data_IF_797221007001
#
_entry.id   IF_797221007001
#
_cell.length_a   1.000
_cell.length_b   1.000
_cell.length_c   1.000
_cell.angle_alpha   90.00
_cell.angle_beta   90.00
_cell.angle_gamma   90.00
#
_symmetry.space_group_name_H-M   'P 1'
#
loop_
_entity.id
_entity.type
_entity.pdbx_description
1 polymer ?
#
# COMPACT_ATOMS: atom_id res chain seq x y z
N UNK A 1 14.95 -58.98 24.96
CA UNK A 1 16.55 -58.89 25.69
C UNK A 1 16.62 -57.69 24.71
N UNK A 2 16.57 -56.35 25.68
CA UNK A 2 18.14 -55.31 26.21
C UNK A 2 18.94 -55.04 24.57
N UNK A 3 18.60 -53.60 24.56
CA UNK A 3 18.98 -52.77 25.18
C UNK A 3 20.28 -52.18 24.47
N UNK A 4 20.81 -50.92 24.70
CA UNK A 4 20.51 -49.37 25.10
C UNK A 4 21.70 -48.66 24.22
N UNK A 5 21.17 -47.63 24.29
CA UNK A 5 22.20 -46.10 24.02
C UNK A 5 21.70 -44.98 23.65
N UNK A 6 21.12 -44.13 24.31
CA UNK A 6 20.54 -42.76 24.56
C UNK A 6 22.27 -41.83 24.50
N UNK A 7 21.86 -40.67 23.46
CA UNK A 7 22.61 -38.85 23.86
C UNK A 7 21.44 -38.14 23.84
N UNK A 8 21.02 -38.10 25.13
CA UNK A 8 20.59 -36.16 25.05
C UNK A 8 21.48 -35.09 25.10
N UNK A 9 21.14 -34.36 24.61
CA UNK A 9 21.57 -32.85 25.42
C UNK A 9 20.78 -31.84 25.20
N UNK A 10 20.38 -31.44 26.20
CA UNK A 10 19.89 -30.38 27.03
C UNK A 10 20.34 -29.12 27.59
N UNK A 11 20.07 -27.94 27.41
CA UNK A 11 20.99 -26.62 28.81
C UNK A 11 20.98 -25.54 27.68
N UNK A 12 20.47 -24.51 27.86
CA UNK A 12 19.74 -24.23 28.80
C UNK A 12 19.13 -22.89 28.47
N UNK A 13 17.72 -22.56 29.10
CA UNK A 13 17.04 -21.22 29.35
C UNK A 13 17.64 -20.39 30.32
N UNK A 14 17.50 -18.74 30.36
CA UNK A 14 17.60 -17.54 30.70
C UNK A 14 17.42 -16.66 30.03
N UNK A 15 16.78 -15.20 30.07
CA UNK A 15 15.74 -14.79 31.38
C UNK A 15 15.50 -13.37 30.19
N UNK A 16 13.94 -12.76 30.57
CA UNK A 16 13.58 -12.11 30.28
C UNK A 16 14.11 -10.68 31.10
N UNK A 17 14.53 -9.49 30.93
CA UNK A 17 14.40 -7.85 31.17
C UNK A 17 13.55 -7.28 30.45
N UNK A 18 12.48 -6.84 31.07
CA UNK A 18 11.65 -5.40 30.84
C UNK A 18 12.74 -3.83 31.71
N UNK A 19 12.67 -2.95 31.22
CA UNK A 19 13.10 -1.48 32.09
C UNK A 19 11.56 -1.25 32.44
N UNK A 20 11.84 -1.69 34.43
CA UNK A 20 10.76 -0.29 34.78
C UNK A 20 11.01 0.48 34.75
N UNK A 21 10.25 2.02 35.05
CA UNK A 21 10.18 3.19 35.02
C UNK A 21 8.90 3.65 35.75
N UNK A 22 9.39 4.40 36.75
CA UNK A 22 8.70 4.74 38.23
C UNK A 22 7.28 5.92 37.75
N UNK A 23 6.34 5.48 38.40
CA UNK A 23 5.52 6.73 38.97
C UNK A 23 5.86 7.25 39.56
N UNK A 24 5.49 9.11 39.67
CA UNK A 24 5.62 9.37 40.86
C UNK A 24 4.44 10.25 41.02
N UNK A 25 3.95 10.44 42.72
CA UNK A 25 2.42 10.80 42.90
C UNK A 25 2.35 12.13 42.55
N UNK A 26 1.00 12.07 43.12
CA UNK A 26 -0.20 13.21 43.08
C UNK A 26 0.89 14.45 44.18
N UNK A 27 0.47 15.38 44.13
CA UNK A 27 -0.31 16.51 45.35
C UNK A 27 -1.31 17.66 45.25
N UNK A 28 -2.08 17.80 45.59
CA UNK A 28 -3.32 18.85 45.79
C UNK A 28 -2.82 20.39 46.16
N UNK A 29 -3.64 21.13 45.39
CA UNK A 29 -3.40 22.90 45.87
C UNK A 29 -4.19 23.50 45.09
N UNK A 30 -5.26 23.99 46.23
CA UNK A 30 -6.02 25.13 45.65
C UNK A 30 -6.70 25.61 46.95
N UNK A 31 -7.03 26.95 47.49
CA UNK A 31 -7.39 27.97 46.60
C UNK A 31 -6.21 28.94 47.38
N UNK A 32 -6.85 30.44 46.73
CA UNK A 32 -8.00 31.76 47.18
C UNK A 32 -8.22 32.90 46.24
N UNK A 33 -8.97 33.17 46.85
CA UNK A 33 -9.75 34.39 46.13
C UNK A 33 -9.37 36.06 46.05
N UNK A 34 -10.05 36.89 45.36
CA UNK A 34 -9.86 37.93 45.71
C UNK A 34 -10.09 38.96 44.44
N UNK A 35 -11.04 39.16 43.91
CA UNK A 35 -11.91 40.44 44.52
C UNK A 35 -11.52 41.81 43.77
N UNK A 36 -12.84 42.40 42.69
CA UNK A 36 -12.22 43.69 42.56
C UNK A 36 -13.12 44.59 41.17
N UNK A 37 -14.78 44.79 40.88
CA UNK A 37 -15.51 45.66 40.39
C UNK A 37 -14.93 46.41 39.70
N UNK A 38 -16.06 46.54 38.96
CA UNK A 38 -15.97 47.66 37.43
C UNK A 38 -16.85 48.92 38.14
N UNK A 39 -16.46 50.07 37.58
CA UNK A 39 -18.12 50.48 36.97
C UNK A 39 -17.27 51.74 35.90
N UNK A 40 -18.38 51.72 34.90
CA UNK A 40 -18.72 52.30 33.91
C UNK A 40 -19.22 54.05 33.84
N UNK A 41 -19.32 54.48 32.65
CA UNK A 41 -20.06 56.08 32.05
C UNK A 41 -19.08 56.61 31.26
N UNK A 42 -19.63 57.29 30.31
CA UNK A 42 -20.70 57.33 29.36
C UNK A 42 -20.44 58.54 27.65
N UNK A 43 -21.63 58.39 27.25
CA UNK A 43 -21.04 58.72 25.21
C UNK A 43 -21.50 60.52 25.61
N UNK A 44 -21.44 60.93 24.11
CA UNK A 44 -21.38 61.38 22.87
C UNK A 44 -20.88 62.74 22.56
N UNK A 45 -20.80 63.83 21.49
CA UNK A 45 -21.55 63.50 20.64
C UNK A 45 -20.69 63.62 18.74
N UNK A 46 -21.79 63.54 17.53
CA UNK A 46 -21.32 63.76 16.75
C UNK A 46 -21.69 65.64 15.80
N UNK A 47 -22.14 65.56 15.12
CA UNK A 47 -21.67 65.33 13.50
C UNK A 47 -21.06 66.63 12.81
N UNK A 48 -20.17 66.63 12.00
CA UNK A 48 -20.01 67.78 11.44
C UNK A 48 -19.71 67.12 9.43
N UNK A 49 -20.52 67.63 8.75
CA UNK A 49 -19.60 67.03 7.11
C UNK A 49 -18.53 68.36 6.51
N UNK A 50 -17.91 68.26 5.37
CA UNK A 50 -17.33 68.74 4.57
C UNK A 50 -16.38 68.47 3.53
N UNK A 51 -16.79 67.94 2.41
CA UNK A 51 -15.87 67.98 1.22
C UNK A 51 -14.20 67.48 1.20
N UNK A 52 -13.87 66.98 0.07
CA UNK A 52 -12.88 66.48 -0.22
C UNK A 52 -11.36 66.93 -0.24
N UNK A 53 -10.47 66.32 0.47
CA UNK A 53 -9.08 66.31 0.03
C UNK A 53 -8.44 64.92 -0.81
N UNK A 54 -8.01 65.49 -1.93
CA UNK A 54 -7.34 64.33 -2.82
C UNK A 54 -6.00 63.46 -1.91
N UNK A 55 -6.19 62.36 -1.81
CA UNK A 55 -5.19 61.21 -0.74
C UNK A 55 -5.11 60.42 -2.43
N UNK A 56 -3.76 60.17 -2.30
CA UNK A 56 -3.37 59.23 -3.58
C UNK A 56 -3.94 57.82 -3.06
N UNK A 57 -4.08 57.24 -4.29
CA UNK A 57 -5.35 55.93 -4.88
C UNK A 57 -4.23 54.77 -4.06
N UNK A 58 -4.54 54.45 -2.65
CA UNK A 58 -4.68 53.16 -2.41
C UNK A 58 -4.74 52.47 -3.21
N UNK A 59 -3.44 51.65 -4.22
CA UNK A 59 -3.95 50.44 -5.06
C UNK A 59 -4.27 49.51 -3.73
N UNK A 60 -5.55 48.92 -3.31
CA UNK A 60 -5.76 47.97 -3.17
C UNK A 60 -5.10 46.92 -4.06
N UNK A 61 -4.24 46.17 -3.65
CA UNK A 61 -3.76 44.84 -3.53
C UNK A 61 -4.71 43.90 -3.32
N UNK A 62 -5.57 43.72 -4.42
CA UNK A 62 -6.13 42.37 -4.43
C UNK A 62 -5.20 41.20 -4.14
N UNK A 63 -5.63 40.70 -2.75
CA UNK A 63 -4.73 39.48 -2.16
C UNK A 63 -5.80 38.65 -3.22
N UNK A 64 -5.12 37.41 -4.47
CA UNK A 64 -6.15 36.77 -4.91
C UNK A 64 -6.68 35.64 -3.79
N UNK A 65 -7.53 35.54 -4.50
CA UNK A 65 -8.16 34.19 -3.27
C UNK A 65 -7.31 33.00 -3.17
N UNK A 66 -6.98 32.85 -1.63
CA UNK A 66 -6.57 31.52 -1.34
C UNK A 66 -7.07 30.62 -2.01
N UNK A 67 -6.16 30.29 -3.24
CA UNK A 67 -6.68 28.82 -4.06
C UNK A 67 -6.22 27.41 -3.41
N UNK A 68 -6.84 26.77 -2.38
CA UNK A 68 -6.42 25.12 -1.91
C UNK A 68 -6.66 24.78 -2.65
N UNK A 69 -5.26 23.76 -2.84
CA UNK A 69 -5.14 22.38 -4.01
C UNK A 69 -4.62 21.97 -3.45
N UNK A 70 -5.87 20.24 -3.83
CA UNK A 70 -5.74 18.76 -3.54
C UNK A 70 -5.23 18.06 -4.57
N UNK A 71 -4.52 17.07 -3.67
CA UNK A 71 -3.93 16.21 -4.45
C UNK A 71 -2.53 15.22 -3.69
N UNK A 72 -1.68 14.77 -4.24
CA UNK A 72 -0.65 13.98 -4.17
C UNK A 72 0.75 14.39 -4.69
N UNK A 73 1.46 14.92 -4.01
CA UNK A 73 2.90 15.82 -4.41
C UNK A 73 3.98 14.89 -4.07
N UNK A 74 4.72 14.73 -5.08
CA UNK A 74 6.25 14.37 -5.55
C UNK A 74 7.35 14.96 -4.93
N UNK A 75 8.30 14.33 -5.02
CA UNK A 75 9.66 15.65 -5.11
C UNK A 75 9.20 17.05 -6.06
N UNK A 76 9.59 17.78 -6.22
CA UNK A 76 9.96 19.03 -6.33
C UNK A 76 8.86 19.68 -7.02
N UNK A 77 7.66 19.71 -6.14
CA UNK A 77 6.15 19.74 -6.25
C UNK A 77 5.16 19.03 -7.26
N UNK A 78 5.71 18.11 -7.74
CA UNK A 78 4.93 16.89 -8.66
C UNK A 78 3.83 16.93 -8.42
N UNK A 79 2.49 17.63 -8.98
CA UNK A 79 1.10 17.27 -8.44
C UNK A 79 0.99 16.35 -8.77
N UNK A 80 -0.18 15.16 -8.73
CA UNK A 80 -1.32 14.38 -9.38
C UNK A 80 -1.98 14.55 -8.79
N UNK A 81 -3.93 14.43 -9.29
CA UNK A 81 -5.01 14.49 -8.52
C UNK A 81 -5.42 13.07 -8.22
N UNK A 82 -5.90 12.78 -7.15
CA UNK A 82 -6.64 11.16 -6.98
C UNK A 82 -7.11 10.65 -7.72
N UNK A 83 -7.99 11.40 -9.24
CA UNK A 83 -8.76 10.08 -9.76
C UNK A 83 -7.09 10.11 -11.15
N UNK A 84 -6.12 10.82 -11.18
CA UNK A 84 -5.43 10.06 -11.77
C UNK A 84 -3.72 9.35 -11.51
N UNK A 85 -4.23 8.81 -10.12
CA UNK A 85 -3.60 8.29 -9.04
C UNK A 85 -4.43 6.58 -9.39
N UNK A 86 -6.15 7.02 -8.98
CA UNK A 86 -6.54 6.00 -9.12
C UNK A 86 -6.64 5.34 -10.79
N UNK A 87 -7.18 6.13 -11.79
CA UNK A 87 -6.78 4.98 -12.76
C UNK A 87 -5.56 4.49 -13.37
N UNK A 88 -4.18 5.22 -12.79
CA UNK A 88 -2.73 4.68 -13.08
C UNK A 88 -2.65 2.94 -12.32
N UNK A 89 -3.48 2.97 -11.08
CA UNK A 89 -3.40 2.26 -10.52
C UNK A 89 -4.47 0.87 -10.89
N UNK A 90 -5.57 1.29 -11.22
CA UNK A 90 -6.55 0.51 -12.27
C UNK A 90 -5.65 0.15 -13.43
N UNK A 91 -5.13 1.07 -14.27
CA UNK A 91 -4.33 0.64 -15.44
C UNK A 91 -3.37 -0.48 -15.36
N UNK A 92 -2.59 -0.26 -14.10
CA UNK A 92 -1.00 -0.98 -13.43
C UNK A 92 -1.74 -2.26 -13.74
N UNK A 93 -3.00 -2.75 -12.34
CA UNK A 93 -3.46 -3.60 -12.22
C UNK A 93 -3.74 -4.66 -13.41
N UNK A 94 -4.38 -4.14 -13.98
CA UNK A 94 -5.20 -3.96 -15.81
C UNK A 94 -4.08 -4.98 -16.05
N UNK A 95 -3.05 -4.25 -16.94
CA UNK A 95 -1.57 -4.74 -17.37
C UNK A 95 -1.31 -5.96 -16.80
N UNK A 96 -1.04 -6.10 -15.21
CA UNK A 96 -0.37 -7.26 -14.90
C UNK A 96 -1.65 -8.57 -15.12
N UNK A 97 -2.82 -8.20 -14.63
CA UNK A 97 -4.08 -9.25 -15.08
C UNK A 97 -3.87 -10.13 -16.91
N UNK A 98 -3.30 -9.17 -17.65
CA UNK A 98 -3.18 -9.50 -18.82
C UNK A 98 -2.50 -10.40 -19.41
N UNK A 99 -1.18 -9.72 -18.27
CA UNK A 99 0.11 -10.50 -18.44
C UNK A 99 -0.09 -11.94 -17.82
N UNK A 100 -0.66 -12.47 -17.09
CA UNK A 100 -0.89 -13.64 -16.12
C UNK A 100 -2.49 -14.43 -16.80
N UNK A 101 -2.71 -13.80 -18.05
CA UNK A 101 -3.90 -14.96 -18.68
C UNK A 101 -3.37 -15.02 -19.86
N UNK A 102 -3.61 -16.10 -20.67
CA UNK A 102 -3.31 -16.58 -22.07
C UNK A 102 -4.21 -15.71 -23.21
N UNK A 103 -3.91 -15.90 -24.45
CA UNK A 103 -4.94 -15.40 -25.35
C UNK A 103 -6.41 -15.53 -25.24
N UNK A 104 -6.38 -16.57 -24.71
CA UNK A 104 -7.57 -17.34 -24.64
C UNK A 104 -8.40 -16.82 -23.33
N UNK A 105 -7.44 -15.87 -22.47
CA UNK A 105 -8.14 -15.78 -21.28
C UNK A 105 -7.78 -16.94 -20.18
N UNK A 106 -6.97 -17.70 -20.21
CA UNK A 106 -7.43 -18.61 -19.11
C UNK A 106 -5.85 -18.27 -18.34
N UNK A 107 -6.29 -17.88 -17.40
CA UNK A 107 -5.06 -17.46 -16.02
C UNK A 107 -3.90 -18.64 -16.05
N UNK A 108 -2.54 -17.90 -16.30
CA UNK A 108 -1.49 -18.64 -15.83
C UNK A 108 -1.33 -18.77 -14.41
N UNK A 109 -0.60 -20.04 -14.31
CA UNK A 109 -0.23 -20.52 -12.91
C UNK A 109 1.06 -19.55 -13.01
N UNK A 110 1.41 -19.86 -11.36
CA UNK A 110 2.77 -19.16 -10.96
C UNK A 110 4.25 -19.95 -10.81
N UNK A 111 3.80 -21.31 -11.10
CA UNK A 111 4.75 -22.59 -11.73
C UNK A 111 5.09 -22.42 -12.80
N UNK A 112 4.54 -21.69 -13.89
CA UNK A 112 4.98 -21.57 -15.34
C UNK A 112 6.28 -20.69 -15.91
N UNK A 113 7.41 -21.35 -15.97
CA UNK A 113 8.58 -20.67 -15.91
C UNK A 113 8.66 -19.15 -16.62
N UNK A 114 8.10 -18.48 -17.41
CA UNK A 114 7.57 -17.34 -17.89
C UNK A 114 7.18 -16.50 -17.28
N UNK A 115 6.84 -17.00 -15.55
CA UNK A 115 6.27 -16.07 -14.45
C UNK A 115 7.00 -15.32 -14.09
N UNK A 116 7.92 -16.47 -13.75
CA UNK A 116 9.24 -15.79 -12.67
C UNK A 116 9.63 -14.58 -12.26
N UNK A 117 10.17 -14.09 -13.86
CA UNK A 117 10.80 -12.60 -13.69
C UNK A 117 9.59 -11.92 -13.32
N UNK A 118 8.25 -12.04 -13.43
CA UNK A 118 7.25 -10.65 -12.84
C UNK A 118 7.30 -10.90 -11.44
N UNK A 119 7.43 -12.26 -10.68
CA UNK A 119 7.21 -12.94 -9.08
C UNK A 119 8.39 -11.83 -8.85
N UNK A 120 9.26 -12.43 -9.47
CA UNK A 120 10.91 -11.59 -8.89
C UNK A 120 10.54 -9.74 -8.93
N UNK A 121 10.07 -9.57 -10.28
CA UNK A 121 9.42 -7.94 -10.20
C UNK A 121 8.35 -7.34 -8.51
N UNK A 122 7.75 -8.69 -8.37
CA UNK A 122 6.77 -8.53 -7.54
C UNK A 122 8.01 -7.62 -6.11
N UNK A 123 8.59 -9.33 -5.80
CA UNK A 123 9.36 -9.06 -4.42
C UNK A 123 10.08 -8.27 -4.24
N UNK A 124 10.81 -7.30 -5.50
CA UNK A 124 11.91 -6.55 -5.26
C UNK A 124 11.11 -4.99 -5.39
N UNK A 125 10.02 -5.13 -5.81
CA UNK A 125 8.87 -3.61 -5.25
C UNK A 125 8.32 -3.53 -4.36
N UNK A 126 8.18 -4.81 -3.49
CA UNK A 126 7.58 -5.16 -1.94
C UNK A 126 8.93 -4.45 -1.00
N UNK A 127 10.19 -4.40 -1.36
CA UNK A 127 10.94 -3.72 -0.89
C UNK A 127 11.52 -2.45 -0.80
N UNK A 128 10.55 -1.69 0.13
CA UNK A 128 10.23 -0.31 0.06
C UNK A 128 11.65 0.54 0.14
N UNK A 129 12.76 -0.40 0.61
CA UNK A 129 14.30 0.22 0.16
C UNK A 129 15.25 0.30 -0.65
N UNK A 130 14.71 -0.40 -1.89
CA UNK A 130 15.22 -0.46 -3.31
C UNK A 130 14.73 0.69 -4.07
N UNK A 131 16.02 1.96 -4.47
CA UNK A 131 16.06 3.06 -4.83
C UNK A 131 14.33 2.81 -6.39
N UNK A 132 14.14 3.82 -6.82
CA UNK A 132 12.74 3.72 -7.95
C UNK A 132 13.38 2.88 -9.05
N UNK A 133 14.50 4.01 -9.68
CA UNK A 133 15.57 3.85 -10.61
C UNK A 133 15.86 2.63 -11.04
N UNK A 134 16.77 2.16 -9.78
CA UNK A 134 17.57 1.08 -9.59
C UNK A 134 16.36 -0.13 -9.94
N UNK A 135 14.90 -0.25 -9.46
CA UNK A 135 13.74 -0.94 -9.24
C UNK A 135 13.21 -1.18 -10.91
N UNK A 136 13.30 0.22 -11.48
CA UNK A 136 12.46 0.11 -12.55
C UNK A 136 13.24 -0.55 -13.56
N UNK A 137 14.41 -0.64 -14.06
CA UNK A 137 15.93 -1.05 -14.69
C UNK A 137 15.67 -2.64 -13.90
N UNK A 138 15.95 -2.86 -12.73
CA UNK A 138 15.72 -4.52 -12.42
C UNK A 138 14.30 -5.04 -13.04
N UNK A 139 12.78 -4.60 -12.54
CA UNK A 139 12.13 -4.95 -13.04
C UNK A 139 11.98 -5.04 -13.96
N UNK A 140 12.84 -4.28 -15.28
CA UNK A 140 12.59 -4.41 -16.50
C UNK A 140 13.67 -5.59 -17.35
N UNK A 141 14.90 -5.58 -16.60
CA UNK A 141 15.67 -6.89 -16.74
C UNK A 141 14.95 -7.89 -16.62
N UNK A 142 14.29 -7.99 -15.47
CA UNK A 142 13.89 -9.58 -14.70
C UNK A 142 12.66 -10.33 -15.65
N UNK A 143 12.20 -9.37 -16.98
CA UNK A 143 11.06 -9.74 -17.96
C UNK A 143 11.67 -10.58 -18.89
N UNK A 144 13.01 -10.18 -18.93
CA UNK A 144 13.96 -10.61 -20.13
C UNK A 144 15.03 -11.74 -20.01
N UNK A 145 15.05 -12.12 -19.07
CA UNK A 145 15.74 -12.92 -18.24
C UNK A 145 15.56 -14.71 -18.74
N UNK A 146 15.86 -15.22 -19.18
CA UNK A 146 15.89 -17.00 -19.34
C UNK A 146 15.94 -17.69 -17.70
N UNK A 147 14.51 -17.89 -17.17
CA UNK A 147 14.73 -19.08 -15.80
C UNK A 147 14.82 -20.08 -15.98
N UNK A 148 14.84 -20.53 -17.00
CA UNK A 148 14.83 -22.28 -17.69
C UNK A 148 15.82 -22.68 -16.78
N UNK A 149 16.96 -22.93 -16.88
CA UNK A 149 18.17 -23.13 -16.28
C UNK A 149 18.40 -23.03 -14.84
N UNK A 150 18.02 -21.69 -14.33
CA UNK A 150 17.27 -21.52 -12.84
C UNK A 150 16.65 -22.59 -12.40
N UNK A 151 15.93 -22.81 -13.09
CA UNK A 151 14.17 -23.61 -12.61
C UNK A 151 14.38 -24.60 -12.75
N UNK A 152 14.74 -25.37 -13.49
CA UNK A 152 15.51 -26.84 -13.60
C UNK A 152 15.08 -27.62 -12.75
N UNK A 153 14.22 -29.02 -12.90
CA UNK A 153 14.57 -30.18 -11.94
C UNK A 153 15.31 -30.90 -11.99
N UNK A 154 16.23 -30.97 -10.69
CA UNK A 154 17.18 -31.62 -10.39
C UNK A 154 18.67 -30.99 -10.54
N UNK A 155 18.44 -29.35 -11.47
CA UNK A 155 19.99 -28.75 -10.67
C UNK A 155 20.61 -29.29 -9.60
N UNK A 156 21.51 -28.96 -9.64
CA UNK A 156 23.03 -29.45 -8.71
C UNK A 156 23.10 -28.30 -7.89
N UNK A 157 22.98 -28.18 -6.38
CA UNK A 157 24.06 -27.12 -5.79
C UNK A 157 24.67 -25.68 -6.26
N UNK A 158 25.48 -26.81 -7.09
CA UNK A 158 26.78 -25.48 -7.99
C UNK A 158 26.25 -24.94 -9.39
N UNK A 159 25.07 -25.81 -9.82
CA UNK A 159 24.71 -25.01 -11.07
C UNK A 159 23.39 -23.73 -10.49
N UNK A 160 22.92 -24.10 -9.55
CA UNK A 160 21.69 -23.26 -9.03
C UNK A 160 22.85 -21.94 -8.55
N UNK A 161 24.09 -22.29 -7.89
CA UNK A 161 24.59 -20.91 -7.55
C UNK A 161 25.23 -20.40 -8.50
N UNK A 162 25.50 -21.17 -9.51
CA UNK A 162 26.49 -20.38 -11.14
C UNK A 162 25.11 -19.28 -11.70
N UNK A 163 23.99 -20.10 -11.88
CA UNK A 163 22.67 -19.72 -12.73
C UNK A 163 22.54 -18.12 -11.66
N UNK A 164 22.24 -18.43 -9.96
CA UNK A 164 21.79 -17.14 -9.27
C UNK A 164 22.93 -16.45 -9.55
N UNK A 165 24.15 -16.22 -9.70
CA UNK A 165 25.28 -15.22 -10.51
C UNK A 165 25.02 -14.72 -11.09
N UNK A 166 24.75 -15.28 -12.35
CA UNK A 166 24.57 -14.93 -13.53
C UNK A 166 23.67 -14.04 -14.01
N UNK A 167 21.91 -14.69 -13.26
CA UNK A 167 21.07 -13.57 -12.94
C UNK A 167 21.26 -12.43 -12.34
N UNK A 168 21.68 -12.18 -11.15
CA UNK A 168 22.38 -11.27 -10.33
C UNK A 168 22.88 -10.43 -11.52
N UNK A 169 23.98 -11.08 -11.72
CA UNK A 169 25.03 -10.03 -13.05
C UNK A 169 24.11 -9.21 -13.73
N UNK A 170 23.11 -9.84 -14.36
CA UNK A 170 22.54 -9.19 -15.41
C UNK A 170 21.46 -8.21 -14.73
N UNK A 171 20.85 -8.37 -13.54
CA UNK A 171 19.97 -7.31 -12.61
C UNK A 171 20.47 -6.65 -12.58
N UNK A 172 21.81 -6.06 -12.28
CA UNK A 172 22.62 -5.14 -12.21
C UNK A 172 22.94 -4.45 -12.93
N UNK A 173 23.49 -4.80 -14.35
CA UNK A 173 23.56 -4.56 -15.48
C UNK A 173 22.95 -3.29 -15.86
N UNK A 174 23.63 -1.78 -15.73
CA UNK A 174 22.74 -0.80 -15.92
C UNK A 174 21.96 -0.28 -14.93
N UNK A 175 22.02 -1.01 -14.07
CA UNK A 175 21.02 -0.52 -12.64
C UNK A 175 21.39 0.55 -11.91
N UNK A 176 21.39 1.83 -11.61
CA UNK A 176 21.69 2.70 -10.86
C UNK A 176 22.24 2.22 -9.53
N UNK A 177 23.22 3.19 -8.86
CA UNK A 177 23.36 2.53 -7.54
C UNK A 177 23.83 0.90 -7.18
N UNK A 178 23.86 0.09 -8.11
CA UNK A 178 24.78 -1.21 -7.92
C UNK A 178 25.43 -1.70 -6.83
N UNK A 179 26.14 -0.67 -6.58
CA UNK A 179 26.84 -0.83 -5.36
C UNK A 179 26.56 -0.05 -4.00
N UNK A 180 25.57 0.58 -4.27
CA UNK A 180 24.75 0.49 -2.54
C UNK A 180 24.85 -0.09 -1.86
N UNK A 181 25.50 0.04 -0.69
CA UNK A 181 25.08 -1.28 0.99
C UNK A 181 23.92 -2.39 1.07
N UNK A 182 23.88 -3.22 0.63
CA UNK A 182 22.53 -3.70 0.82
C UNK A 182 21.76 -4.57 -0.16
N UNK A 183 22.20 -4.15 -0.97
CA UNK A 183 21.31 -3.98 -2.75
C UNK A 183 21.71 -5.44 -2.98
N UNK A 184 23.01 -5.94 -2.82
CA UNK A 184 22.86 -7.24 -3.27
C UNK A 184 21.73 -8.49 -2.62
N UNK A 185 21.80 -8.39 -1.05
CA UNK A 185 21.18 -8.67 -0.25
C UNK A 185 19.91 -8.51 -0.39
N UNK A 186 19.14 -7.71 -0.96
CA UNK A 186 17.77 -7.64 -1.72
C UNK A 186 17.63 -8.15 -2.60
N UNK A 187 18.42 -7.98 -3.52
CA UNK A 187 17.79 -8.90 -4.91
C UNK A 187 18.24 -10.56 -4.22
N UNK A 188 19.03 -11.10 -3.57
CA UNK A 188 19.58 -12.29 -3.27
C UNK A 188 18.05 -12.92 -2.55
N UNK A 189 17.43 -11.91 -2.00
CA UNK A 189 16.09 -12.24 -0.68
C UNK A 189 14.72 -12.58 -1.74
N UNK A 190 14.49 -11.66 -2.79
CA UNK A 190 13.90 -11.77 -4.02
C UNK A 190 13.68 -12.63 -4.93
N UNK A 191 14.87 -13.10 -5.04
CA UNK A 191 15.26 -14.33 -5.91
C UNK A 191 14.62 -15.19 -5.29
N UNK A 192 15.21 -15.85 -3.77
CA UNK A 192 14.46 -17.04 -2.99
C UNK A 192 13.17 -16.68 -2.79
N UNK A 193 12.17 -15.39 -2.33
CA UNK A 193 10.98 -15.28 -2.58
C UNK A 193 10.44 -15.94 -3.94
N UNK A 194 10.85 -15.41 -4.66
CA UNK A 194 10.56 -15.63 -6.12
C UNK A 194 10.41 -17.32 -6.27
N UNK A 195 11.18 -18.08 -6.23
CA UNK A 195 11.79 -19.62 -6.04
C UNK A 195 10.49 -20.31 -5.45
N UNK A 196 10.43 -19.59 -3.90
CA UNK A 196 9.33 -20.11 -2.86
C UNK A 196 7.98 -19.75 -3.59
N UNK A 197 7.55 -19.00 -4.31
CA UNK A 197 6.58 -18.59 -4.95
C UNK A 197 6.02 -19.48 -5.78
N UNK A 198 6.76 -19.46 -7.19
CA UNK A 198 7.04 -20.28 -8.48
C UNK A 198 6.90 -21.73 -7.70
N UNK A 199 7.75 -21.93 -6.76
CA UNK A 199 7.83 -23.85 -6.51
C UNK A 199 6.34 -23.83 -5.49
N UNK A 200 5.31 -23.07 -5.16
CA UNK A 200 4.19 -23.16 -3.71
C UNK A 200 4.90 -23.45 -2.72
N UNK A 201 5.78 -23.44 -1.93
CA UNK A 201 6.30 -23.70 -0.71
C UNK A 201 7.72 -22.26 -0.23
N UNK A 202 7.17 -23.20 1.41
CA UNK A 202 7.59 -21.62 2.03
C UNK A 202 6.90 -20.54 2.50
N UNK A 203 7.98 -19.88 3.26
CA UNK A 203 7.10 -18.53 3.73
C UNK A 203 6.94 -17.36 3.13
N UNK A 204 7.49 -17.03 1.99
CA UNK A 204 6.88 -16.54 0.95
C UNK A 204 6.13 -16.88 -0.43
N UNK A 205 5.55 -18.00 -0.21
CA UNK A 205 4.55 -18.93 -1.18
C UNK A 205 3.56 -17.92 -1.84
N UNK A 206 2.83 -17.06 -0.42
CA UNK A 206 2.09 -15.92 -0.74
C UNK A 206 2.65 -14.68 -1.26
N UNK A 207 2.20 -14.17 -2.30
CA UNK A 207 2.82 -12.98 -2.93
C UNK A 207 1.41 -11.93 -3.38
N UNK A 208 0.15 -12.27 -2.95
CA UNK A 208 -0.68 -11.06 -3.06
C UNK A 208 -0.08 -9.75 -1.97
N UNK A 209 0.45 -9.16 -1.39
CA UNK A 209 0.78 -8.73 -0.95
C UNK A 209 1.89 -7.70 -1.33
N UNK A 210 3.09 -8.32 -2.12
CA UNK A 210 3.79 -7.93 -2.88
C UNK A 210 3.29 -7.77 -4.15
N UNK A 211 2.63 -8.56 -5.04
CA UNK A 211 1.72 -7.71 -5.61
C UNK A 211 0.73 -6.63 -6.21
N UNK A 212 0.41 -6.09 -4.62
CA UNK A 212 -0.21 -4.85 -4.90
C UNK A 212 0.69 -3.58 -4.43
N UNK A 213 1.33 -3.82 -3.44
CA UNK A 213 2.63 -3.35 -3.52
C UNK A 213 3.67 -3.12 -4.99
N UNK A 214 3.77 -3.49 -5.86
CA UNK A 214 4.12 -3.42 -7.03
C UNK A 214 3.46 -2.41 -7.39
N UNK A 215 2.13 -2.84 -7.61
CA UNK A 215 1.20 -2.28 -8.52
C UNK A 215 1.25 -0.42 -7.81
N UNK A 216 0.82 -0.59 -6.54
CA UNK A 216 0.64 0.70 -6.05
C UNK A 216 2.13 1.64 -6.08
N UNK A 217 2.94 1.72 -5.88
CA UNK A 217 4.70 1.81 -5.79
C UNK A 217 4.97 1.89 -7.35
N UNK A 218 4.55 1.20 -8.23
CA UNK A 218 5.15 1.74 -9.67
C UNK A 218 4.29 2.92 -10.32
N UNK A 219 3.09 2.99 -9.59
CA UNK A 219 2.20 3.59 -9.93
C UNK A 219 2.61 5.39 -9.55
N UNK A 220 3.65 5.09 -7.87
CA UNK A 220 3.85 6.41 -7.57
C UNK A 220 5.31 6.51 -8.13
N UNK A 221 6.07 5.61 -8.79
CA UNK A 221 7.25 5.87 -9.61
C UNK A 221 6.73 6.51 -10.96
N UNK A 222 5.86 5.68 -11.78
CA UNK A 222 5.73 6.85 -13.10
C UNK A 222 5.06 7.81 -13.15
N UNK A 223 3.77 8.12 -11.68
CA UNK A 223 3.80 9.73 -11.57
C UNK A 223 4.63 10.87 -11.34
N UNK A 224 5.70 10.26 -10.79
CA UNK A 224 7.03 10.92 -10.11
C UNK A 224 6.55 10.90 -8.85
N UNK A 225 5.80 10.35 -8.22
CA UNK A 225 5.21 10.60 -6.72
C UNK A 225 6.24 10.19 -5.69
N UNK A 226 7.09 9.35 -6.35
CA UNK A 226 8.41 8.73 -5.83
C UNK A 226 9.81 8.53 -6.85
N UNK A 227 10.75 9.13 -6.58
CA UNK A 227 11.99 9.28 -7.10
C UNK A 227 12.87 9.32 -6.09
N UNK A 228 14.28 9.38 -7.33
CA UNK A 228 15.43 9.51 -6.57
C UNK A 228 16.48 10.86 -7.26
N UNK A 229 16.58 11.98 -6.31
CA UNK A 229 16.68 13.07 -6.36
C UNK A 229 18.40 13.16 -5.84
N UNK A 230 19.19 13.84 -6.70
CA UNK A 230 20.43 14.03 -6.97
C UNK A 230 21.40 13.22 -7.45
N UNK A 231 22.28 13.06 -7.71
CA UNK A 231 23.64 12.27 -8.59
C UNK A 231 24.99 11.72 -7.80
N UNK A 232 25.10 10.35 -8.11
CA UNK A 232 26.62 9.99 -7.52
C UNK A 232 25.93 9.72 -6.41
N UNK A 233 26.96 10.75 -5.01
CA UNK A 233 27.17 10.41 -4.06
C UNK A 233 26.23 10.71 -2.66
N UNK A 234 25.34 11.92 -4.17
CA UNK A 234 23.71 12.69 -3.59
C UNK A 234 22.46 11.85 -3.63
N UNK A 235 22.42 10.50 -4.34
CA UNK A 235 21.19 10.21 -4.35
C UNK A 235 20.40 10.20 -3.51
N UNK A 236 19.81 10.37 -2.84
CA UNK A 236 18.55 10.07 -2.17
C UNK A 236 17.42 9.73 -2.58
N UNK A 237 16.47 8.94 -2.25
CA UNK A 237 15.10 8.40 -2.09
C UNK A 237 14.41 8.30 -1.94
N UNK A 238 13.87 9.93 -2.35
CA UNK A 238 12.57 10.47 -2.15
C UNK A 238 11.06 9.80 -2.00
N UNK A 239 10.19 10.77 -0.85
CA UNK A 239 9.19 10.05 -0.96
C UNK A 239 8.69 8.41 -1.14
N UNK A 240 9.91 8.06 -0.52
CA UNK A 240 9.68 6.37 -0.48
C UNK A 240 8.69 6.11 0.92
N UNK A 241 7.49 5.54 0.42
CA UNK A 241 6.33 4.51 0.83
C UNK A 241 5.62 5.61 1.09
N UNK A 242 5.70 6.80 0.97
CA UNK A 242 5.01 7.79 1.02
C UNK A 242 2.99 7.72 0.71
N UNK A 243 3.08 6.90 -0.84
CA UNK A 243 1.48 6.87 -1.38
C UNK A 243 0.93 5.49 -0.78
N UNK A 244 1.53 4.68 -0.50
CA UNK A 244 1.51 3.40 0.44
C UNK A 244 3.05 2.54 0.34
N UNK A 245 2.58 1.90 2.18
CA UNK A 245 3.78 1.02 2.39
C UNK A 245 4.03 -0.15 1.74
N UNK A 246 5.43 0.32 0.76
CA UNK A 246 6.09 -1.15 0.19
C UNK A 246 6.13 -1.95 1.32
N UNK A 247 5.33 -3.60 1.12
CA UNK A 247 5.52 -4.38 1.90
C UNK A 247 5.68 -5.80 1.11
N UNK A 248 5.73 -6.86 2.14
CA UNK A 248 5.44 -8.48 1.83
C UNK A 248 4.40 -8.69 2.49
N UNK A 249 3.63 -7.75 3.31
CA UNK A 249 2.25 -8.20 4.00
C UNK A 249 1.51 -7.33 4.33
N UNK A 250 0.21 -7.77 3.42
CA UNK A 250 -0.94 -7.13 3.53
C UNK A 250 -1.41 -6.30 5.17
N UNK A 251 -1.60 -6.88 5.69
CA UNK A 251 -1.69 -6.49 7.34
C UNK A 251 -0.70 -5.36 7.56
N UNK A 252 0.33 -5.20 6.99
CA UNK A 252 1.41 -4.11 7.77
C UNK A 252 1.38 -2.97 7.28
N UNK A 253 0.98 -2.98 5.88
CA UNK A 253 0.80 -1.38 5.00
C UNK A 253 -0.80 -1.12 5.52
N UNK A 254 -1.69 -2.32 5.93
CA UNK A 254 -3.08 -1.70 6.31
C UNK A 254 -3.07 -1.07 7.57
N UNK A 255 -1.97 -1.47 8.50
CA UNK A 255 -1.57 -0.99 9.59
C UNK A 255 -1.01 0.98 9.63
N UNK A 256 -0.13 0.78 8.68
CA UNK A 256 0.42 1.90 8.23
C UNK A 256 -0.53 2.93 7.63
N UNK A 257 -1.71 2.57 6.78
CA UNK A 257 -2.87 3.39 6.43
C UNK A 257 -3.38 3.58 7.20
N UNK A 258 -3.90 2.68 7.85
CA UNK A 258 -5.12 3.13 9.59
C UNK A 258 -4.02 4.22 10.10
N UNK A 259 -2.71 4.06 10.78
CA UNK A 259 -2.11 5.20 11.36
C UNK A 259 -2.14 6.70 11.00
N UNK A 260 -1.68 6.29 9.25
CA UNK A 260 -1.75 7.62 8.55
C UNK A 260 -2.86 8.34 8.53
N UNK A 261 -4.40 7.90 8.18
CA UNK A 261 -5.54 8.25 8.69
C UNK A 261 -5.56 8.91 10.40
N UNK A 262 -5.57 8.26 11.50
CA UNK A 262 -5.66 8.63 12.48
C UNK A 262 -4.37 10.18 12.90
N UNK A 263 -3.11 9.96 12.10
CA UNK A 263 -2.61 10.99 12.38
C UNK A 263 -2.85 11.93 10.94
N UNK A 264 -3.89 12.17 10.27
CA UNK A 264 -4.70 12.96 9.59
C UNK A 264 -3.50 13.53 8.36
N UNK A 265 -2.19 12.76 7.97
CA UNK A 265 -1.61 12.07 7.40
C UNK A 265 -2.22 12.13 5.72
N UNK A 266 -2.42 13.29 4.99
CA UNK A 266 -3.12 13.18 3.44
C UNK A 266 -2.04 12.40 2.86
N UNK A 267 -2.21 12.70 1.08
CA UNK A 267 -1.53 12.74 0.09
C UNK A 267 -0.98 11.36 0.41
N UNK A 268 -1.91 10.14 0.53
CA UNK A 268 -1.61 8.75 0.85
C UNK A 268 -2.77 7.63 0.95
N UNK A 269 -2.40 6.65 1.01
CA UNK A 269 -3.64 5.78 1.08
C UNK A 269 -4.05 5.68 2.93
N UNK A 270 -5.20 5.79 2.98
CA UNK A 270 -6.33 5.81 4.08
C UNK A 270 -6.91 4.15 4.21
N UNK A 271 -6.84 3.84 5.44
CA UNK A 271 -7.96 2.90 5.59
C UNK A 271 -9.53 2.73 6.44
N UNK A 272 -10.16 2.26 6.12
CA UNK A 272 -11.50 2.61 6.11
C UNK A 272 -12.30 1.22 6.73
N UNK A 273 -13.17 1.18 7.91
CA UNK A 273 -14.20 0.07 7.72
C UNK A 273 -14.91 -0.13 6.68
N UNK A 274 -15.65 -1.20 6.30
CA UNK A 274 -15.87 -1.27 5.14
C UNK A 274 -17.48 -0.05 4.68
N UNK A 275 -18.00 -0.04 6.13
CA UNK A 275 -19.23 0.56 5.93
C UNK A 275 -19.03 2.18 6.46
N UNK A 276 -17.73 2.51 6.15
CA UNK A 276 -17.59 4.20 6.37
C UNK A 276 -17.39 4.99 5.02
N UNK A 277 -17.15 4.13 3.73
CA UNK A 277 -16.76 4.87 2.36
C UNK A 277 -17.09 3.49 1.60
N UNK A 278 -18.23 4.09 0.33
CA UNK A 278 -18.03 3.16 -0.79
C UNK A 278 -16.67 2.96 -1.46
N UNK A 279 -16.67 1.61 -2.02
CA UNK A 279 -15.45 1.31 -3.06
C UNK A 279 -15.40 2.19 -4.22
N UNK A 280 -14.50 2.97 -4.33
CA UNK A 280 -13.95 3.70 -6.05
C UNK A 280 -12.59 2.77 -6.48
N UNK A 281 -12.85 2.82 -8.12
CA UNK A 281 -11.65 2.73 -8.83
C UNK A 281 -10.22 3.19 -7.77
N UNK A 282 -9.22 2.03 -8.15
CA UNK A 282 -8.29 2.09 -7.26
C UNK A 282 -8.07 1.48 -5.93
N UNK A 283 -9.15 1.55 -5.48
CA UNK A 283 -9.45 1.63 -3.27
C UNK A 283 -8.98 -0.16 -3.62
N UNK A 284 -8.14 -0.71 -2.15
CA UNK A 284 -8.16 -2.09 -2.10
C UNK A 284 -8.85 -2.47 -0.57
N UNK A 285 -9.62 -3.72 -1.28
CA UNK A 285 -10.55 -4.62 -0.50
C UNK A 285 -9.46 -5.29 0.42
N UNK A 286 -9.25 -5.57 1.62
CA UNK A 286 -8.53 -6.28 2.76
C UNK A 286 -9.42 -7.68 3.06
N UNK A 287 -9.51 -8.50 3.19
CA UNK A 287 -10.13 -9.65 4.10
C UNK A 287 -9.11 -10.37 4.91
N UNK A 288 -9.85 -10.66 6.22
CA UNK A 288 -9.12 -12.24 6.78
C UNK A 288 -9.38 -13.28 5.90
N UNK A 289 -7.69 -14.08 5.53
CA UNK A 289 -7.61 -14.92 4.95
C UNK A 289 -7.25 -16.21 5.94
N UNK A 290 -7.86 -16.69 7.68
CA UNK A 290 -6.94 -17.34 7.92
C UNK A 290 -8.46 -18.61 8.07
N UNK A 291 -7.51 -19.73 7.85
CA UNK A 291 -8.38 -20.98 7.64
C UNK A 291 -8.92 -21.13 9.47
N UNK A 292 -10.33 -21.91 9.11
CA UNK A 292 -10.82 -22.45 10.40
C UNK A 292 -10.59 -21.51 11.43
N UNK A 293 -11.05 -20.30 11.02
CA UNK A 293 -11.83 -19.71 11.97
C UNK A 293 -13.41 -18.93 11.76
N UNK A 294 -13.73 -18.95 13.10
CA UNK A 294 -15.25 -18.27 13.46
C UNK A 294 -15.63 -17.36 12.91
N UNK A 295 -17.07 -17.14 12.72
CA UNK A 295 -17.05 -15.45 12.73
C UNK A 295 -16.67 -14.25 13.57
N UNK A 296 -16.51 -14.92 15.14
CA UNK A 296 -16.43 -13.88 16.00
C UNK A 296 -14.82 -13.40 16.07
N UNK A 297 -13.98 -14.29 15.56
CA UNK A 297 -12.77 -14.18 15.29
C UNK A 297 -12.24 -13.93 13.96
N UNK A 298 -12.83 -13.40 13.41
CA UNK A 298 -12.75 -12.29 11.68
C UNK A 298 -12.30 -10.77 12.25
N UNK A 299 -10.64 -10.73 12.17
CA UNK A 299 -10.28 -9.42 12.14
C UNK A 299 -11.11 -8.15 12.24
N UNK A 300 -11.34 -7.14 12.67
CA UNK A 300 -11.61 -6.23 12.70
C UNK A 300 -10.38 -4.78 12.48
N UNK A 301 -10.70 -3.74 11.56
CA UNK A 301 -9.85 -3.05 11.43
C UNK A 301 -9.08 -2.37 12.21
N UNK A 302 -9.71 -1.63 13.66
CA UNK A 302 -9.02 -1.50 14.81
C UNK A 302 -7.92 -2.96 15.40
N UNK A 303 -8.42 -3.75 15.41
CA UNK A 303 -8.29 -4.75 16.12
C UNK A 303 -6.72 -5.72 15.38
N UNK A 304 -6.79 -5.04 13.70
CA UNK A 304 -5.41 -5.53 13.24
C UNK A 304 -3.97 -5.17 13.72
N UNK A 305 -3.70 -6.18 14.00
CA UNK A 305 -1.92 -6.58 14.31
C UNK A 305 -0.85 -7.39 13.32
N UNK A 306 -1.35 -7.91 12.89
CA UNK A 306 -0.85 -8.99 11.80
C UNK A 306 -1.61 -9.82 11.42
N UNK A 307 -0.91 -10.89 10.73
CA UNK A 307 -1.76 -11.88 10.28
C UNK A 307 -2.21 -12.05 8.44
N UNK A 308 -2.23 -13.37 8.47
CA UNK A 308 -2.58 -14.02 7.22
C UNK A 308 -4.28 -13.22 6.69
N UNK A 309 -3.83 -12.33 6.08
CA UNK A 309 -4.81 -11.28 5.46
C UNK A 309 -4.54 -11.56 3.41
N UNK A 310 -5.55 -10.43 3.24
CA UNK A 310 -5.23 -10.75 1.54
C UNK A 310 -5.82 -9.44 1.07
N UNK A 311 -5.50 -9.04 -0.08
CA UNK A 311 -5.66 -7.55 -0.62
C UNK A 311 -6.14 -7.27 -1.84
N UNK A 312 -7.07 -7.01 -2.68
CA UNK A 312 -7.79 -7.25 -4.09
C UNK A 312 -7.81 -5.43 -4.30
N UNK A 313 -6.95 -5.01 -5.70
CA UNK A 313 -7.49 -3.40 -6.37
C UNK A 313 -9.14 -3.63 -7.29
N UNK A 314 -9.57 -2.73 -6.60
CA UNK A 314 -10.87 -2.24 -6.87
C UNK A 314 -10.20 -1.55 -8.76
N UNK A 315 -10.95 -2.32 -10.29
CA UNK A 315 -10.81 -1.99 -11.27
C UNK A 315 -11.93 -1.62 -11.98
N UNK A 316 -12.86 -2.16 -11.47
CA UNK A 316 -14.72 -1.80 -12.20
C UNK A 316 -15.67 -1.72 -10.88
N UNK A 317 -16.72 -0.81 -10.91
CA UNK A 317 -17.65 -0.21 -9.73
C UNK A 317 -18.81 -0.36 -10.55
N UNK A 318 -19.61 -1.45 -10.06
CA UNK A 318 -20.92 -1.42 -11.07
C UNK A 318 -22.32 -0.82 -9.91
N UNK A 319 -23.40 -0.59 -9.72
CA UNK A 319 -24.59 -0.40 -8.81
C UNK A 319 -24.73 -1.97 -7.88
N UNK A 320 -24.60 -3.06 -8.17
CA UNK A 320 -24.75 -4.11 -7.23
C UNK A 320 -22.89 -4.96 -7.18
N UNK A 321 -22.16 -4.30 -7.47
CA UNK A 321 -20.67 -5.23 -7.25
C UNK A 321 -19.48 -4.27 -7.27
N UNK A 322 -18.18 -4.58 -6.86
CA UNK A 322 -17.06 -3.91 -8.07
C UNK A 322 -16.15 -5.47 -8.51
N UNK A 323 -15.76 -5.31 -9.16
CA UNK A 323 -14.43 -5.93 -9.81
C UNK A 323 -13.20 -5.77 -9.32
N UNK A 324 -12.37 -6.69 -8.58
CA UNK A 324 -11.10 -6.41 -8.08
C UNK A 324 -9.99 -7.05 -8.78
N UNK A 325 -9.02 -7.01 -8.83
CA UNK A 325 -7.82 -7.70 -9.84
C UNK A 325 -6.71 -8.11 -8.30
N UNK A 326 -6.29 -9.06 -7.69
CA UNK A 326 -5.36 -9.18 -6.87
C UNK A 326 -4.47 -10.62 -6.90
N UNK A 327 -3.32 -10.71 -6.99
CA UNK A 327 -2.19 -11.74 -6.84
C UNK A 327 -2.54 -13.00 -6.30
N UNK A 328 -1.65 -13.71 -6.40
CA UNK A 328 -1.94 -15.21 -5.51
C UNK A 328 -3.18 -15.66 -5.41
N UNK A 329 -4.40 -15.75 -6.31
CA UNK A 329 -5.39 -15.75 -6.05
C UNK A 329 -5.75 -17.67 -6.71
N UNK A 330 -5.61 -18.31 -6.29
CA UNK A 330 -5.26 -20.09 -6.79
C UNK A 330 -4.11 -19.24 -8.24
N UNK A 331 -3.17 -19.22 -7.58
CA UNK A 331 -1.52 -19.36 -7.78
C UNK A 331 -1.29 -18.54 -8.87
N UNK A 332 -2.42 -17.78 -9.13
CA UNK A 332 -2.30 -16.78 -10.45
C UNK A 332 -2.46 -15.06 -10.14
N UNK A 333 -2.83 -14.20 -10.91
CA UNK A 333 -3.71 -13.05 -10.66
C UNK A 333 -4.98 -12.99 -11.32
N UNK A 334 -5.97 -13.31 -10.72
CA UNK A 334 -7.39 -12.70 -10.68
C UNK A 334 -7.98 -11.72 -10.65
N UNK A 335 -9.38 -11.76 -11.19
CA UNK A 335 -10.52 -11.06 -10.74
C UNK A 335 -11.36 -11.78 -9.71
N UNK A 336 -11.99 -11.04 -8.50
CA UNK A 336 -13.27 -11.23 -7.76
C UNK A 336 -14.58 -10.20 -8.29
N UNK A 337 -15.28 -10.33 -7.70
CA UNK A 337 -16.43 -10.06 -8.23
C UNK A 337 -17.17 -9.92 -6.09
N UNK A 338 -16.86 -8.55 -6.11
CA UNK A 338 -17.94 -8.55 -4.30
C UNK A 338 -19.08 -7.65 -4.50
N UNK A 339 -20.27 -7.87 -3.65
CA UNK A 339 -21.55 -7.51 -3.76
C UNK A 339 -21.25 -5.65 -2.96
N UNK A 340 -22.56 -5.04 -3.75
CA UNK A 340 -22.72 -3.93 -3.00
C UNK A 340 -23.82 -3.71 -2.90
N UNK A 341 -24.58 -2.81 -1.69
CA UNK A 341 -26.24 -2.57 -1.51
C UNK A 341 -26.21 -1.61 -2.36
N UNK A 342 -27.60 -1.59 -1.82
CA UNK A 342 -28.43 0.09 -2.93
C UNK A 342 -27.60 1.44 -3.04
N UNK A 343 -26.60 1.67 -1.46
CA UNK A 343 -26.24 2.78 -1.12
C UNK A 343 -24.59 2.27 -1.82
N UNK A 344 -24.52 1.35 -2.44
CA UNK A 344 -23.05 1.53 -3.36
C UNK A 344 -22.32 1.21 -2.23
N UNK A 345 -22.00 0.80 -0.75
CA UNK A 345 -21.22 -0.09 0.10
C UNK A 345 -21.05 -1.33 -0.05
N UNK A 346 -20.27 -1.63 0.30
CA UNK A 346 -19.69 -3.39 0.41
C UNK A 346 -20.32 -3.77 1.05
N UNK A 347 -21.21 -4.93 0.86
CA UNK A 347 -22.24 -5.89 1.85
C UNK A 347 -20.59 -6.87 2.46
N UNK A 348 -20.67 -6.89 3.88
CA UNK A 348 -20.29 -7.66 4.52
C UNK A 348 -21.52 -7.91 5.49
N UNK A 349 -22.05 -9.86 5.08
CA UNK A 349 -22.63 -10.69 5.30
C UNK A 349 -22.13 -12.19 5.29
N UNK A 350 -22.31 -12.73 6.47
CA UNK A 350 -21.63 -13.81 7.03
C UNK A 350 -22.46 -15.00 5.75
N UNK A 351 -23.60 -15.07 5.50
CA UNK A 351 -23.86 -15.67 4.39
C UNK A 351 -23.53 -15.04 3.22
N UNK A 352 -23.51 -14.22 2.68
CA UNK A 352 -22.90 -13.51 1.32
C UNK A 352 -21.57 -13.74 0.74
N UNK A 353 -21.49 -14.37 0.01
CA UNK A 353 -20.19 -14.52 -0.65
C UNK A 353 -19.79 -13.77 -2.03
N UNK A 354 -18.29 -13.74 -2.12
CA UNK A 354 -17.68 -12.73 -3.69
C UNK A 354 -17.49 -14.38 -4.19
N UNK A 355 -17.71 -14.25 -5.91
CA UNK A 355 -17.15 -14.80 -6.56
C UNK A 355 -15.78 -14.58 -6.95
N UNK A 356 -15.19 -15.57 -7.53
CA UNK A 356 -13.54 -15.40 -7.78
C UNK A 356 -13.81 -16.10 -9.69
N UNK A 357 -12.63 -15.66 -10.55
CA UNK A 357 -12.21 -15.95 -11.62
C UNK A 357 -12.05 -17.24 -11.52
N UNK A 358 -12.69 -18.63 -12.36
CA UNK A 358 -12.43 -19.96 -12.33
C UNK A 358 -11.19 -19.95 -13.41
N UNK A 359 -10.63 -21.41 -13.44
CA UNK A 359 -9.71 -21.72 -14.25
C UNK A 359 -9.72 -21.63 -15.90
N UNK A 360 -11.09 -21.23 -16.48
CA UNK A 360 -10.98 -20.96 -17.77
C UNK A 360 -10.95 -18.86 -17.89
N UNK A 361 -10.98 -18.55 -16.57
CA UNK A 361 -10.63 -17.10 -16.94
C UNK A 361 -12.25 -16.29 -17.08
N UNK A 362 -13.32 -17.44 -16.63
CA UNK A 362 -14.49 -16.99 -16.49
C UNK A 362 -14.86 -16.24 -14.64
N UNK A 363 -15.44 -15.24 -14.71
CA UNK A 363 -16.01 -14.82 -13.58
C UNK A 363 -17.53 -14.61 -13.03
N UNK A 364 -17.95 -15.20 -12.27
CA UNK A 364 -19.23 -16.12 -12.26
C UNK A 364 -20.20 -14.60 -11.79
N UNK A 365 -21.17 -14.39 -12.04
CA UNK A 365 -22.33 -13.56 -11.43
C UNK A 365 -22.55 -13.55 -9.92
N UNK A 366 -23.28 -12.54 -9.53
CA UNK A 366 -23.60 -12.84 -8.19
C UNK A 366 -25.13 -12.66 -8.42
N UNK A 367 -25.70 -13.13 -7.26
CA UNK A 367 -25.46 -13.60 -5.56
C UNK A 367 -24.93 -14.72 -5.39
N UNK A 368 -23.90 -15.40 -4.87
CA UNK A 368 -23.87 -16.09 -4.33
C UNK A 368 -23.81 -16.40 -3.23
N UNK A 369 -24.56 -17.34 -2.02
CA UNK A 369 -24.87 -17.44 -0.53
C UNK A 369 -24.60 -19.06 0.07
N UNK A 370 -23.87 -19.02 0.99
CA UNK A 370 -23.05 -20.12 1.88
C UNK A 370 -24.27 -20.37 3.33
N UNK A 371 -24.33 -21.38 3.52
CA UNK A 371 -24.95 -22.02 4.66
C UNK A 371 -23.97 -22.39 5.71
N UNK A 372 -22.58 -22.15 5.33
CA UNK A 372 -21.63 -22.44 6.41
C UNK A 372 -21.33 -21.40 7.07
N UNK A 373 -20.61 -21.80 8.26
CA UNK A 373 -20.92 -20.70 9.53
C UNK A 373 -19.83 -19.54 9.15
N UNK A 374 -18.66 -19.98 8.27
CA UNK A 374 -17.98 -18.84 7.59
C UNK A 374 -17.14 -19.30 6.58
N UNK A 375 -17.91 -19.28 5.34
CA UNK A 375 -17.13 -19.87 3.98
C UNK A 375 -15.77 -19.09 4.29
N UNK A 376 -15.25 -19.95 3.28
CA UNK A 376 -13.81 -18.93 2.75
C UNK A 376 -13.59 -17.81 1.49
N UNK A 377 -14.96 -18.03 1.30
CA UNK A 377 -15.51 -16.56 0.32
C UNK A 377 -16.45 -15.61 0.80
N UNK A 378 -16.42 -16.29 2.48
CA UNK A 378 -17.63 -14.84 2.65
C UNK A 378 -17.12 -13.43 2.92
N UNK A 379 -17.91 -12.83 2.20
CA UNK A 379 -17.98 -11.56 2.50
C UNK A 379 -17.76 -10.82 4.09
N UNK A 380 -17.87 -11.54 5.06
CA UNK A 380 -18.45 -11.25 6.75
C UNK A 380 -16.22 -11.04 6.72
N UNK A 381 -15.83 -11.61 6.16
CA UNK A 381 -14.20 -11.83 6.47
C UNK A 381 -13.86 -9.99 5.83
N UNK A 382 -14.55 -9.51 5.03
CA UNK A 382 -13.65 -8.25 4.67
C UNK A 382 -13.69 -7.25 5.95
N UNK A 383 -12.57 -6.47 6.07
CA UNK A 383 -12.60 -6.05 7.52
C UNK A 383 -11.95 -4.46 7.13
N UNK A 384 -11.08 -4.10 5.64
CA UNK A 384 -10.95 -2.73 5.29
C UNK A 384 -11.06 -2.52 3.76
N UNK A 385 -11.50 -1.37 3.35
CA UNK A 385 -11.30 -0.54 2.23
C UNK A 385 -9.87 0.20 2.32
N UNK A 386 -8.85 0.16 1.94
CA UNK A 386 -8.03 1.13 1.89
C UNK A 386 -8.35 2.27 0.61
N UNK A 387 -8.60 3.81 0.87
CA UNK A 387 -8.45 4.39 -0.44
C UNK A 387 -7.41 5.51 -0.17
N UNK A 388 -6.98 6.34 -1.70
CA UNK A 388 -5.96 7.06 -1.63
C UNK A 388 -6.91 7.71 -1.19
N UNK A 389 -6.17 9.44 -0.22
CA UNK A 389 -7.22 10.34 0.02
C UNK A 389 -6.16 11.53 -0.14
N UNK A 390 -6.24 12.52 -1.04
CA UNK A 390 -5.41 13.82 -1.24
C UNK A 390 -4.84 14.68 -0.06
N UNK A 391 -3.67 15.42 -0.03
CA UNK A 391 -3.40 16.69 0.66
C UNK A 391 -3.93 17.47 0.03
N UNK A 392 -4.38 18.71 0.66
CA UNK A 392 -5.08 20.25 0.38
C UNK A 392 -3.89 21.17 0.96
N UNK A 393 -3.68 21.91 0.08
CA UNK A 393 -2.92 23.20 0.66
C UNK A 393 -2.72 24.08 -0.02
N UNK A 394 -3.21 25.34 1.07
CA UNK A 394 -2.89 26.91 0.36
C UNK A 394 -1.88 27.01 0.11
N UNK A 395 -1.88 27.50 -1.04
CA UNK A 395 -0.36 27.84 -1.75
C UNK A 395 -0.09 29.24 -1.49
N UNK A 396 0.86 29.77 -0.84
CA UNK A 396 0.90 31.46 -0.77
C UNK A 396 1.72 32.01 -2.00
N UNK A 397 0.49 32.86 -2.77
CA UNK A 397 0.68 33.31 -4.31
C UNK A 397 1.84 33.22 -4.96
N UNK A 398 2.02 33.52 -6.37
CA UNK A 398 3.06 33.36 -7.47
C UNK A 398 2.86 32.56 -8.30
N UNK A 399 3.70 32.34 -9.55
CA UNK A 399 3.04 32.09 -11.14
C UNK A 399 3.46 31.18 -11.36
N UNK A 400 2.43 30.54 -12.61
CA UNK A 400 2.44 29.35 -12.97
C UNK A 400 2.92 29.82 -14.86
N UNK A 401 4.42 28.77 -15.05
CA UNK A 401 4.59 29.63 -16.64
C UNK A 401 5.75 30.19 -16.48
N UNK A 402 6.85 30.40 -15.43
CA UNK A 402 8.26 31.41 -15.73
C UNK A 402 8.81 32.38 -14.49
N UNK A 403 7.43 32.36 -13.31
CA UNK A 403 8.10 32.74 -11.98
C UNK A 403 7.63 32.16 -11.46
N UNK A 404 7.96 32.98 -9.04
CA UNK A 404 7.85 31.88 -8.25
C UNK A 404 6.66 32.19 -7.37
N UNK A 405 6.52 31.63 -6.67
CA UNK A 405 6.37 32.27 -5.02
C UNK A 405 6.79 31.26 -4.05
N UNK A 406 6.72 31.65 -2.91
CA UNK A 406 7.71 31.42 -1.39
C UNK A 406 6.57 30.85 -0.37
#
# INVERSE_FOLDING_TARGET
>A
MSGSGAGELRGAAADTAKPQIEEHKHRAGHPERSSGTAPARSPPPGPTANAPSTGPEATDKAFGEIVEVCGFFGPNNVRRAEQQVRDAVVTRAGVEWTAWHTSTGAPRPESESGMFGRLLGYYLAGNGAMAPDTLAVMQATALEIDYGPFLAAGATSATAAAQLTLIKNQLFTGAPGATVAGLTARVNAALRQAREAHDGVGASRAWSAAFVSACVRGVAIALGLEAVIGTGTSRQHARRDQLLLATLAHATYTIEARQRRERRRCGTFHAFRPDERAPQLGDIVVQDRRGSITAAHVVTLAGLSGGETHGDIVVEVQPGFVVTIGGNVNDSVRKRRYPRDTTGMLIVDRQQLFAQEDASGTLPALPLTSTQSLASHSTARIFALLAPVEECAAMPGQRYGGGVLV
#
